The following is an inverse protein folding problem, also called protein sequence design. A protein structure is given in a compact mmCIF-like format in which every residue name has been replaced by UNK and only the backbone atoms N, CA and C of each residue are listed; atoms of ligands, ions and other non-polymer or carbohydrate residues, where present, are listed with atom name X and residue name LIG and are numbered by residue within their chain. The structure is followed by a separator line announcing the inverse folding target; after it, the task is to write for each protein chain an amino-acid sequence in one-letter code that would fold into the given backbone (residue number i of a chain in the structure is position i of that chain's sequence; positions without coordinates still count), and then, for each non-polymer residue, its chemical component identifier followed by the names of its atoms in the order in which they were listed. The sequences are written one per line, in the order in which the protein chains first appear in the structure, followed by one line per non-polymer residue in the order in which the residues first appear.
data_IF_723871014075
#
_entry.id   IF_723871014075
#
_cell.length_a   1.000
_cell.length_b   1.000
_cell.length_c   1.000
_cell.angle_alpha   90.00
_cell.angle_beta   90.00
_cell.angle_gamma   90.00
#
_symmetry.space_group_name_H-M   'P 1'
#
loop_
_entity.id
_entity.type
_entity.pdbx_description
1 polymer ?
#
# COMPACT_ATOMS: atom_id res chain seq x y z
N UNK A 1 11.16 14.55 13.79
CA UNK A 1 11.38 13.71 12.62
C UNK A 1 11.14 12.71 13.56
N UNK A 2 10.54 12.15 14.75
CA UNK A 2 9.76 10.88 15.65
C UNK A 2 8.92 10.13 14.25
N UNK A 3 8.21 11.01 13.18
CA UNK A 3 6.76 10.42 12.41
C UNK A 3 7.39 9.53 11.51
N UNK A 4 8.74 10.03 10.78
CA UNK A 4 9.04 9.01 9.36
C UNK A 4 9.83 7.78 10.03
N UNK A 5 9.91 7.80 11.11
CA UNK A 5 10.65 7.13 11.94
C UNK A 5 9.70 5.35 12.63
N UNK A 6 8.37 6.25 12.92
CA UNK A 6 6.94 5.37 13.18
C UNK A 6 6.91 5.15 12.08
N UNK A 7 6.61 5.59 10.93
CA UNK A 7 5.80 5.33 9.95
C UNK A 7 6.93 4.02 9.17
N UNK A 8 8.23 4.41 9.15
CA UNK A 8 9.07 2.90 8.66
C UNK A 8 8.69 1.79 9.40
N UNK A 9 8.82 1.90 10.93
CA UNK A 9 8.39 1.16 11.56
C UNK A 9 7.14 -0.02 11.64
N UNK A 10 6.45 0.60 11.61
CA UNK A 10 4.75 0.71 10.62
C UNK A 10 4.82 -0.54 9.61
N UNK A 11 5.23 0.43 8.38
CA UNK A 11 5.90 -0.41 7.26
C UNK A 11 6.10 -1.70 7.64
N UNK A 12 7.59 -1.62 7.82
CA UNK A 12 8.24 -3.07 8.20
C UNK A 12 7.54 -4.10 8.96
N UNK A 13 6.60 -3.68 10.43
CA UNK A 13 5.46 -4.88 10.74
C UNK A 13 4.50 -5.01 9.77
N UNK A 14 4.15 -4.05 9.32
CA UNK A 14 2.85 -4.59 8.68
C UNK A 14 2.32 -5.32 6.97
N UNK A 15 4.22 -4.79 6.18
CA UNK A 15 4.05 -5.31 4.98
C UNK A 15 3.98 -6.72 4.88
N UNK A 16 4.47 -7.75 5.50
CA UNK A 16 4.49 -9.00 5.08
C UNK A 16 2.62 -9.34 5.08
N UNK A 17 1.88 -9.02 6.36
CA UNK A 17 0.59 -9.17 6.33
C UNK A 17 0.04 -8.69 4.67
N UNK A 18 0.40 -7.45 4.34
CA UNK A 18 -0.54 -6.57 3.71
C UNK A 18 -0.18 -7.77 2.08
N UNK A 19 1.17 -8.10 1.94
CA UNK A 19 1.26 -9.12 1.03
C UNK A 19 0.92 -10.11 0.76
N UNK A 20 0.29 -10.88 1.75
CA UNK A 20 -0.24 -12.42 1.67
C UNK A 20 -1.69 -11.77 1.61
N UNK A 21 -2.30 -10.72 1.87
CA UNK A 21 -3.74 -10.01 2.05
C UNK A 21 -4.02 -9.40 1.20
N UNK A 22 -3.25 -8.96 0.05
CA UNK A 22 -3.32 -8.22 -0.92
C UNK A 22 -4.30 -8.69 -2.04
N UNK A 23 -5.10 -8.99 -2.20
CA UNK A 23 -6.57 -9.47 -3.18
C UNK A 23 -7.53 -9.15 -1.89
N UNK A 24 -7.86 -9.34 -1.02
CA UNK A 24 -8.56 -9.02 -0.36
C UNK A 24 -8.74 -7.66 0.11
N UNK A 25 -7.48 -7.01 0.02
CA UNK A 25 -7.28 -5.63 0.39
C UNK A 25 -7.77 -5.11 -1.17
N UNK A 26 -7.48 -5.19 -2.26
CA UNK A 26 -7.38 -4.76 -3.59
C UNK A 26 -8.18 -5.96 -3.91
N UNK A 27 -9.24 -4.97 -4.10
CA UNK A 27 -10.43 -5.76 -5.42
C UNK A 27 -10.45 -5.11 -6.82
N UNK A 28 -8.77 -5.71 -6.99
CA UNK A 28 -8.44 -4.98 -8.62
C UNK A 28 -8.33 -3.82 -8.43
N UNK A 29 -8.33 -2.40 -7.90
CA UNK A 29 -7.78 -1.64 -7.95
C UNK A 29 -7.39 -1.26 -6.70
N UNK A 30 -5.78 -0.70 -6.64
CA UNK A 30 -4.42 -0.53 -5.88
C UNK A 30 -5.32 0.92 -5.11
N UNK A 31 -5.78 1.21 -3.98
CA UNK A 31 -5.98 2.57 -3.96
C UNK A 31 -5.56 2.94 -2.23
N UNK A 32 -4.66 3.86 -1.95
CA UNK A 32 -4.37 3.99 -0.46
C UNK A 32 -5.68 4.17 0.90
N UNK A 33 -6.62 4.61 -0.01
CA UNK A 33 -7.42 4.23 0.75
C UNK A 33 -8.49 3.02 1.40
N UNK A 34 -7.75 1.92 0.75
CA UNK A 34 -8.27 0.38 0.39
C UNK A 34 -6.92 0.29 1.83
N UNK A 35 -6.40 0.63 1.55
CA UNK A 35 -5.24 0.02 2.24
C UNK A 35 -4.91 0.56 3.85
N UNK A 36 -5.25 2.33 3.55
CA UNK A 36 -5.75 2.71 4.80
C UNK A 36 -7.06 2.40 5.91
N UNK A 37 -7.92 1.64 5.54
CA UNK A 37 -9.07 1.35 5.92
C UNK A 37 -8.80 -0.53 6.78
N UNK A 38 -7.79 -0.95 5.71
CA UNK A 38 -7.54 -2.27 6.46
C UNK A 38 -6.83 -2.01 7.61
N UNK A 39 -5.40 -1.23 7.05
CA UNK A 39 -4.55 -1.05 8.49
C UNK A 39 -5.12 -0.10 9.79
N UNK A 40 -6.39 0.00 9.85
CA UNK A 40 -6.91 1.40 10.49
C UNK A 40 -6.03 2.70 10.98
N UNK A 41 -5.02 2.97 10.06
CA UNK A 41 -3.92 3.68 10.48
C UNK A 41 -4.67 5.09 10.67
N UNK A 42 -4.00 5.53 11.82
CA UNK A 42 -3.96 7.45 12.32
C UNK A 42 -3.77 8.07 11.28
N UNK A 43 -4.82 9.08 10.97
CA UNK A 43 -4.81 9.81 10.01
C UNK A 43 -3.09 10.60 9.83
N UNK A 44 -2.30 11.02 10.28
CA UNK A 44 -1.25 11.75 10.14
C UNK A 44 0.24 10.43 9.62
N UNK A 45 -0.13 9.34 9.81
CA UNK A 45 0.79 8.28 8.97
C UNK A 45 0.17 7.81 7.63
N UNK A 46 -0.75 8.09 7.40
CA UNK A 46 -1.79 7.59 6.13
C UNK A 46 -0.98 7.45 4.96
N UNK A 47 -0.73 9.00 4.34
CA UNK A 47 0.17 9.37 3.44
C UNK A 47 1.83 8.21 3.05
N UNK A 48 2.08 8.39 4.17
CA UNK A 48 3.95 7.75 3.88
C UNK A 48 3.59 6.26 4.35
N UNK A 49 2.88 5.55 5.24
CA UNK A 49 2.53 3.92 4.85
C UNK A 49 1.68 3.60 3.67
N UNK A 50 0.58 4.39 3.31
CA UNK A 50 -0.20 3.56 2.40
C UNK A 50 1.04 3.32 1.06
N UNK A 51 1.18 4.75 0.61
CA UNK A 51 2.68 5.00 -0.54
C UNK A 51 3.72 3.95 -0.22
N UNK A 52 4.55 4.04 0.64
CA UNK A 52 5.87 3.02 1.16
C UNK A 52 5.09 1.65 0.62
N UNK A 53 3.90 1.15 1.13
CA UNK A 53 4.20 0.21 0.57
C UNK A 53 2.98 -0.30 -0.53
N UNK A 54 2.35 0.65 -0.95
CA UNK A 54 2.17 0.40 -2.50
C UNK A 54 3.58 0.39 -3.50
N UNK A 55 4.47 1.22 -3.36
CA UNK A 55 5.85 1.29 -3.82
C UNK A 55 6.27 -0.05 -3.93
N UNK A 56 6.84 -0.78 -2.18
CA UNK A 56 7.33 -2.40 -2.20
C UNK A 56 6.67 -3.44 -2.78
N UNK A 57 4.85 -2.92 -2.67
CA UNK A 57 3.98 -4.28 -3.75
C UNK A 57 4.48 -4.11 -5.16
N UNK A 58 4.83 -2.77 -5.75
CA UNK A 58 5.15 -2.67 -7.17
C UNK A 58 6.22 -3.37 -7.34
N UNK A 59 7.61 -3.04 -6.93
CA UNK A 59 9.21 -3.26 -6.93
C UNK A 59 8.72 -4.95 -6.77
N UNK A 60 7.87 -5.76 -5.92
CA UNK A 60 8.24 -6.83 -5.85
C UNK A 60 6.88 -7.60 -7.22
N UNK A 61 6.24 -6.92 -7.22
CA UNK A 61 5.56 -7.20 -8.78
C UNK A 61 4.67 -7.92 -8.93
N UNK A 62 3.86 -7.75 -7.09
CA UNK A 62 2.67 -7.70 -6.62
C UNK A 62 1.38 -7.02 -7.10
N UNK A 63 2.22 -5.03 -7.45
CA UNK A 63 0.61 -4.48 -8.26
C UNK A 63 1.64 -4.19 -9.65
N UNK A 64 1.12 -3.23 -10.33
CA UNK A 64 0.80 -2.97 -11.58
C UNK A 64 1.91 -1.82 -11.75
N UNK A 65 2.81 -1.07 -12.59
CA UNK A 65 2.86 0.37 -12.20
C UNK A 65 1.73 1.14 -12.68
N UNK A 66 1.67 2.36 -12.62
CA UNK A 66 0.35 3.30 -13.08
C UNK A 66 0.33 3.21 -14.57
N UNK A 67 -1.02 2.64 -14.50
CA UNK A 67 -1.40 2.04 -16.11
C UNK A 67 -2.19 3.29 -16.32
N UNK A 68 -1.79 4.02 -17.47
CA UNK A 68 -1.91 4.86 -18.31
C UNK A 68 -3.19 5.04 -19.04
N UNK A 69 -3.73 3.92 -19.68
CA UNK A 69 -5.07 3.36 -19.99
C UNK A 69 -6.30 3.51 -18.83
N UNK A 70 -5.39 3.30 -17.68
CA UNK A 70 -6.52 3.10 -16.54
C UNK A 70 -6.22 4.58 -16.14
N UNK A 71 -6.17 5.83 -16.31
CA UNK A 71 -5.48 6.59 -15.13
C UNK A 71 -4.99 6.71 -14.40
N UNK A 72 -3.94 6.43 -14.93
CA UNK A 72 -2.59 5.79 -13.71
C UNK A 72 -2.67 5.03 -12.81
N UNK A 73 -3.96 4.55 -12.80
CA UNK A 73 -4.37 3.67 -11.47
C UNK A 73 -3.62 2.28 -11.47
N UNK A 74 -3.14 1.64 -10.55
CA UNK A 74 -2.38 0.48 -10.16
C UNK A 74 -3.40 -0.22 -10.19
N UNK A 75 -3.37 -1.97 -10.44
CA UNK A 75 -3.71 -2.98 -10.44
C UNK A 75 -3.34 -4.15 -9.34
N UNK A 76 -3.88 -4.89 -8.68
CA UNK A 76 -3.32 -5.51 -7.83
C UNK A 76 -3.15 -7.13 -9.04
N UNK A 77 -1.78 -7.80 -9.16
CA UNK A 77 -1.01 -8.52 -9.81
C UNK A 77 -1.23 -10.02 -8.89
N UNK A 78 -1.33 -11.32 -9.49
CA UNK A 78 -1.21 -11.96 -9.10
C UNK A 78 -1.00 -12.73 -7.37
#
# INVERSE_FOLDING_TARGET
MLMLETAKQIVKHVYPFVCVNRHDIFKGDVTSLQLSKYLDLHPAHVPYVTATIIYLLEADGYVSKPLIEYGGIRKCLH
#
